data_IF_677890871790
#
_entry.id   IF_677890871790
#
_cell.length_a   1.000
_cell.length_b   1.000
_cell.length_c   1.000
_cell.angle_alpha   90.00
_cell.angle_beta   90.00
_cell.angle_gamma   90.00
#
_symmetry.space_group_name_H-M   'P 1'
#
loop_
_entity.id
_entity.type
_entity.pdbx_description
1 polymer ?
#
# COMPACT_ATOMS: atom_id res chain seq x y z
N UNK A 1 39.02 20.34 37.67
CA UNK A 1 38.20 19.11 37.96
C UNK A 1 38.39 18.46 37.21
N UNK A 2 39.40 16.92 37.11
CA UNK A 2 38.89 16.48 36.32
C UNK A 2 38.02 14.92 37.10
N UNK A 3 37.16 14.65 36.50
CA UNK A 3 36.54 13.60 36.92
C UNK A 3 37.19 12.06 37.28
N UNK A 4 37.35 11.62 37.80
CA UNK A 4 38.23 10.81 37.63
C UNK A 4 37.48 9.42 36.79
N UNK A 5 38.56 8.48 36.35
CA UNK A 5 37.74 7.32 35.85
C UNK A 5 36.55 6.31 36.58
N UNK A 6 36.82 6.27 37.62
CA UNK A 6 36.29 5.34 38.54
C UNK A 6 34.93 5.94 38.59
N UNK A 7 34.65 7.55 38.96
CA UNK A 7 33.62 8.01 39.28
C UNK A 7 32.84 7.64 37.62
N UNK A 8 33.03 8.00 36.67
CA UNK A 8 32.41 7.56 35.33
C UNK A 8 32.09 6.14 35.20
N UNK A 9 32.89 5.11 35.86
CA UNK A 9 32.23 3.99 35.75
C UNK A 9 31.00 3.54 36.65
N UNK A 10 30.85 3.99 37.92
CA UNK A 10 30.10 3.96 38.75
C UNK A 10 28.88 4.58 38.27
N UNK A 11 28.97 5.62 37.89
CA UNK A 11 27.60 6.56 37.05
C UNK A 11 27.03 5.83 36.14
N UNK A 12 28.07 5.23 34.98
CA UNK A 12 27.45 4.24 34.09
C UNK A 12 26.97 3.21 34.33
N UNK A 13 27.30 2.52 35.31
CA UNK A 13 26.87 1.38 36.33
C UNK A 13 25.17 1.54 36.48
N UNK A 14 25.13 2.54 37.36
CA UNK A 14 23.76 2.99 37.80
C UNK A 14 22.89 2.96 37.15
N UNK A 15 23.50 3.96 35.76
CA UNK A 15 22.69 4.12 35.22
C UNK A 15 22.25 3.13 34.37
N UNK A 16 22.44 2.40 33.87
CA UNK A 16 22.75 0.73 33.12
C UNK A 16 21.54 -0.33 34.06
N UNK A 17 21.86 -0.04 35.45
CA UNK A 17 20.62 -0.38 36.45
C UNK A 17 19.42 -0.20 36.73
N UNK A 18 18.63 -2.11 36.72
CA UNK A 18 17.26 -1.79 36.51
C UNK A 18 16.44 -0.55 37.34
N UNK A 19 17.11 -0.54 39.00
CA UNK A 19 16.84 0.50 39.55
C UNK A 19 15.97 2.05 38.90
N UNK A 20 17.73 2.26 38.53
CA UNK A 20 17.27 3.72 37.29
C UNK A 20 16.71 3.85 36.27
N UNK A 21 16.33 2.65 35.46
CA UNK A 21 15.38 2.43 34.42
C UNK A 21 14.04 2.84 34.66
N UNK A 22 13.84 2.17 35.94
CA UNK A 22 12.49 2.48 36.74
C UNK A 22 11.99 3.86 37.21
N UNK A 23 12.88 4.32 38.11
CA UNK A 23 12.96 5.57 38.34
C UNK A 23 12.64 6.43 37.22
N UNK A 24 13.36 6.31 36.27
CA UNK A 24 13.53 7.03 34.68
C UNK A 24 12.27 7.01 34.13
N UNK A 25 11.71 5.59 34.69
CA UNK A 25 10.41 5.59 33.49
C UNK A 25 9.19 6.49 34.03
N UNK A 26 9.13 6.17 35.84
CA UNK A 26 8.10 6.63 36.33
C UNK A 26 8.54 8.80 36.46
N UNK A 27 9.40 8.76 36.44
CA UNK A 27 10.05 10.40 36.65
C UNK A 27 9.29 11.03 34.62
N UNK A 28 9.24 9.92 33.81
CA UNK A 28 9.17 10.66 32.43
C UNK A 28 7.42 10.70 32.37
N UNK A 29 6.75 10.08 33.35
CA UNK A 29 5.37 10.01 33.38
C UNK A 29 4.83 11.15 34.35
N UNK A 30 5.39 11.63 35.23
CA UNK A 30 4.82 13.07 35.72
C UNK A 30 4.60 14.21 34.54
N UNK A 31 3.40 15.01 34.78
CA UNK A 31 2.93 15.75 33.64
C UNK A 31 3.70 16.74 33.56
N UNK A 32 4.94 17.83 34.84
CA UNK A 32 5.55 18.65 34.64
C UNK A 32 6.57 18.11 33.31
N UNK A 33 7.06 16.83 33.43
CA UNK A 33 8.55 16.88 32.69
C UNK A 33 7.66 16.51 31.29
N UNK A 34 6.32 16.18 30.81
CA UNK A 34 5.70 15.68 30.04
C UNK A 34 5.77 17.29 29.01
N UNK A 35 4.88 18.27 29.77
CA UNK A 35 4.66 19.46 29.50
C UNK A 35 6.18 20.29 29.34
N UNK A 36 6.82 19.92 29.89
CA UNK A 36 8.52 20.64 29.66
C UNK A 36 8.86 20.24 28.62
N UNK A 37 8.91 18.71 28.23
CA UNK A 37 9.42 18.04 26.59
C UNK A 37 8.84 18.40 25.93
N UNK A 38 7.46 19.01 25.91
CA UNK A 38 6.64 19.33 25.01
C UNK A 38 6.83 20.59 24.52
N UNK A 39 6.84 21.44 25.55
CA UNK A 39 7.36 22.84 25.20
C UNK A 39 8.95 23.31 24.58
N UNK A 40 9.41 22.44 25.01
CA UNK A 40 11.11 22.23 24.54
C UNK A 40 10.80 22.00 22.96
N UNK A 41 10.17 20.71 22.21
CA UNK A 41 9.98 20.09 21.67
C UNK A 41 9.65 21.54 20.32
N UNK A 42 8.64 22.38 21.01
CA UNK A 42 7.90 23.53 20.32
C UNK A 42 8.93 24.69 19.77
N UNK A 43 9.81 25.03 21.01
CA UNK A 43 10.15 25.96 21.00
C UNK A 43 11.61 25.87 19.91
N UNK A 44 11.84 26.73 19.45
CA UNK A 44 12.84 27.03 18.38
C UNK A 44 14.32 26.13 18.51
N UNK A 45 14.66 26.47 20.17
CA UNK A 45 16.13 25.41 19.98
C UNK A 45 15.54 23.74 19.61
N UNK A 46 14.41 23.61 20.13
CA UNK A 46 13.96 21.89 19.90
C UNK A 46 13.38 21.50 18.29
N UNK A 47 12.99 22.99 18.05
CA UNK A 47 12.72 22.57 15.85
C UNK A 47 14.14 22.40 15.31
N UNK A 48 15.00 23.53 15.97
CA UNK A 48 16.30 23.26 15.14
C UNK A 48 17.26 22.35 15.47
N UNK A 49 16.83 21.60 16.81
CA UNK A 49 17.50 20.64 17.34
C UNK A 49 17.52 19.07 16.19
N UNK A 50 15.80 19.42 16.07
CA UNK A 50 15.28 17.94 15.00
C UNK A 50 15.92 18.11 13.92
N UNK A 51 15.57 19.48 13.59
CA UNK A 51 16.16 19.51 11.98
C UNK A 51 17.33 19.02 11.78
N UNK A 52 18.50 19.51 12.89
CA UNK A 52 19.97 18.71 12.40
C UNK A 52 19.71 17.86 13.47
N UNK A 53 18.99 17.09 13.58
CA UNK A 53 18.86 15.55 13.55
C UNK A 53 18.51 14.69 12.91
N UNK A 54 17.45 14.95 11.49
CA UNK A 54 17.14 14.82 10.47
C UNK A 54 18.09 15.29 9.25
N UNK A 55 18.46 16.22 9.35
CA UNK A 55 19.97 16.26 8.67
C UNK A 55 20.89 15.56 8.93
N UNK A 56 21.44 15.00 10.11
CA UNK A 56 22.38 14.31 10.21
C UNK A 56 22.10 12.62 9.27
N UNK A 57 20.83 12.63 10.19
CA UNK A 57 20.47 11.02 9.64
C UNK A 57 20.10 11.04 8.48
N UNK A 58 19.63 11.41 7.34
CA UNK A 58 19.23 11.79 6.17
C UNK A 58 20.61 12.06 5.51
N UNK A 59 21.18 12.88 5.97
CA UNK A 59 22.94 13.05 5.20
C UNK A 59 23.82 11.91 5.60
N UNK A 60 23.36 10.95 6.43
CA UNK A 60 24.55 9.68 6.49
C UNK A 60 24.37 8.73 6.07
N UNK A 61 26.18 9.00 5.17
CA UNK A 61 26.09 7.46 4.57
C UNK A 61 25.33 6.06 4.63
N UNK A 62 25.15 5.70 6.11
CA UNK A 62 24.38 4.73 6.01
C UNK A 62 22.99 4.69 5.25
N UNK A 63 22.17 5.92 6.05
CA UNK A 63 20.88 6.27 5.47
C UNK A 63 20.75 6.36 3.87
N UNK A 64 21.99 6.77 3.55
CA UNK A 64 22.21 6.94 1.68
C UNK A 64 22.14 5.56 1.15
N UNK A 65 22.88 4.36 1.88
CA UNK A 65 23.44 3.41 1.42
C UNK A 65 21.87 2.14 1.62
N UNK A 66 21.21 3.25 2.54
CA UNK A 66 19.83 2.13 2.90
C UNK A 66 19.15 2.73 1.99
N UNK A 67 18.71 3.96 1.45
CA UNK A 67 17.78 4.34 0.28
C UNK A 67 18.37 3.73 -1.05
N UNK A 68 19.86 4.03 -1.19
CA UNK A 68 19.69 3.64 -2.52
C UNK A 68 20.17 2.07 -2.96
N UNK A 69 19.84 1.01 -1.29
CA UNK A 69 19.50 -0.37 -1.76
C UNK A 69 17.82 -0.23 -1.50
N UNK A 70 17.38 0.19 -0.73
CA UNK A 70 15.90 0.15 -1.14
C UNK A 70 15.64 0.93 -2.67
N UNK A 71 16.19 1.29 -3.12
CA UNK A 71 15.76 1.86 -4.63
C UNK A 71 16.29 0.98 -5.65
N UNK A 72 17.27 0.50 -5.46
CA UNK A 72 18.00 -0.32 -6.36
C UNK A 72 17.10 -1.40 -6.60
N UNK A 73 16.41 -2.23 -5.55
CA UNK A 73 15.79 -3.17 -5.09
C UNK A 73 14.02 -2.68 -6.03
N UNK A 74 13.76 -1.62 -5.93
CA UNK A 74 12.83 -1.55 -6.68
C UNK A 74 12.97 -0.65 -7.57
N UNK A 75 14.27 -0.28 -8.38
CA UNK A 75 14.69 -0.59 -9.77
C UNK A 75 14.47 -1.87 -10.29
N UNK A 76 15.41 -2.96 -9.79
CA UNK A 76 15.03 -4.46 -10.57
C UNK A 76 13.78 -4.76 -10.46
N UNK A 77 12.56 -4.83 -9.44
CA UNK A 77 11.75 -5.08 -9.37
C UNK A 77 10.83 -4.65 -10.27
N UNK A 78 10.98 -3.10 -11.24
CA UNK A 78 10.13 -2.75 -11.74
C UNK A 78 10.91 -2.73 -13.23
N UNK A 79 11.90 -3.01 -13.07
CA UNK A 79 12.89 -3.61 -14.56
C UNK A 79 12.49 -4.88 -15.08
N UNK A 80 11.95 -5.64 -14.22
CA UNK A 80 11.98 -7.27 -14.50
C UNK A 80 10.64 -7.39 -14.80
N UNK A 81 9.72 -6.40 -13.57
CA UNK A 81 8.14 -6.89 -13.93
C UNK A 81 7.55 -5.56 -14.46
N UNK A 82 8.25 -5.71 -16.17
CA UNK A 82 7.35 -5.22 -16.98
C UNK A 82 5.59 -4.23 -16.76
N UNK A 83 5.11 -5.82 -16.45
CA UNK A 83 3.54 -5.86 -16.33
C UNK A 83 3.04 -5.01 -15.00
N UNK A 84 3.71 -5.47 -13.63
CA UNK A 84 3.84 -4.79 -12.36
C UNK A 84 3.18 -3.09 -12.77
N UNK A 85 4.86 -2.66 -13.70
CA UNK A 85 4.50 -0.91 -13.88
C UNK A 85 3.53 -0.76 -15.11
N UNK A 86 2.77 -1.76 -15.44
CA UNK A 86 1.52 -1.64 -16.78
C UNK A 86 0.64 -1.59 -16.05
N UNK A 87 0.18 -2.30 -14.67
CA UNK A 87 -0.91 -2.69 -13.68
C UNK A 87 -0.57 -1.02 -12.73
N UNK A 88 0.58 -0.58 -12.77
CA UNK A 88 0.26 0.50 -11.53
C UNK A 88 -0.03 2.12 -12.29
N UNK A 89 0.46 1.46 -13.70
CA UNK A 89 -0.16 2.94 -14.51
C UNK A 89 -1.44 2.85 -14.91
N UNK A 90 -1.89 1.87 -14.90
CA UNK A 90 -3.22 1.56 -15.28
C UNK A 90 -4.53 2.21 -13.81
N UNK A 91 -3.96 1.29 -12.66
CA UNK A 91 -4.29 1.90 -11.33
C UNK A 91 -4.58 3.46 -11.31
N UNK A 92 -3.27 3.93 -11.71
CA UNK A 92 -3.10 5.67 -11.69
C UNK A 92 -4.23 6.51 -12.32
N UNK A 93 -4.17 5.69 -13.64
CA UNK A 93 -4.94 6.26 -14.63
C UNK A 93 -6.61 6.29 -14.39
N UNK A 94 -6.82 5.43 -14.58
CA UNK A 94 -8.06 5.01 -14.10
C UNK A 94 -8.73 5.78 -12.39
N UNK A 95 -7.49 5.80 -11.66
CA UNK A 95 -7.89 6.56 -10.46
C UNK A 95 -7.82 8.28 -10.87
N UNK A 96 -7.21 8.74 -11.44
CA UNK A 96 -7.15 10.19 -12.29
C UNK A 96 -8.84 10.61 -12.95
N UNK A 97 -9.42 9.61 -13.66
CA UNK A 97 -10.09 9.51 -14.48
C UNK A 97 -11.50 9.73 -13.73
N UNK A 98 -11.62 8.86 -12.39
CA UNK A 98 -12.81 8.79 -11.57
C UNK A 98 -12.73 9.92 -11.15
N UNK A 99 -11.73 10.64 -10.69
CA UNK A 99 -11.59 11.94 -10.34
C UNK A 99 -11.58 13.62 -10.90
N UNK A 100 -12.12 12.75 -12.20
CA UNK A 100 -11.95 14.10 -13.62
C UNK A 100 -10.50 14.91 -13.72
N UNK A 101 -9.62 14.47 -13.62
CA UNK A 101 -8.46 14.66 -13.54
C UNK A 101 -7.80 14.67 -15.24
N UNK A 102 -8.08 13.91 -15.56
CA UNK A 102 -7.56 12.95 -16.58
C UNK A 102 -8.82 12.76 -17.82
N UNK A 103 -9.21 12.81 -19.05
CA UNK A 103 -9.74 12.37 -19.66
C UNK A 103 -9.93 10.73 -20.39
N UNK A 104 -8.52 10.68 -21.13
CA UNK A 104 -8.19 10.16 -22.10
C UNK A 104 -6.80 9.50 -21.61
N UNK A 105 -6.25 8.09 -21.87
CA UNK A 105 -5.11 7.78 -21.85
C UNK A 105 -4.85 6.66 -22.95
N UNK A 106 -3.94 6.66 -23.60
CA UNK A 106 -3.44 5.32 -24.49
C UNK A 106 -3.15 3.97 -23.63
N UNK A 107 -2.98 4.15 -22.39
CA UNK A 107 -2.49 3.15 -21.83
C UNK A 107 -3.99 2.65 -21.00
N UNK A 108 -5.12 3.12 -21.29
CA UNK A 108 -6.33 2.58 -20.71
C UNK A 108 -6.81 1.98 -22.06
N UNK A 109 -7.02 2.49 -23.41
CA UNK A 109 -7.59 1.90 -24.63
C UNK A 109 -6.51 0.65 -24.97
N UNK A 110 -5.18 0.43 -24.80
CA UNK A 110 -4.19 -0.28 -25.39
C UNK A 110 -4.68 -1.73 -24.24
N UNK A 111 -5.05 -1.56 -22.86
CA UNK A 111 -4.67 -2.48 -22.21
C UNK A 111 -6.14 -2.98 -21.39
N UNK A 112 -7.30 -2.44 -21.54
CA UNK A 112 -8.52 -2.50 -21.41
C UNK A 112 -9.85 -2.36 -22.45
N UNK A 113 -11.10 -2.27 -21.84
CA UNK A 113 -11.78 -2.44 -22.80
C UNK A 113 -12.80 -0.83 -22.41
N UNK A 114 -11.80 -0.36 -21.98
CA UNK A 114 -12.43 0.98 -21.59
C UNK A 114 -11.79 2.09 -22.87
N UNK A 115 -13.00 2.79 -23.65
CA UNK A 115 -12.20 3.70 -24.73
C UNK A 115 -11.89 4.78 -24.05
N UNK A 116 -11.94 5.79 -22.91
CA UNK A 116 -11.64 6.91 -22.17
C UNK A 116 -11.96 6.91 -20.52
N UNK A 117 -12.17 8.15 -19.72
CA UNK A 117 -13.07 8.39 -19.12
C UNK A 117 -14.61 8.14 -19.07
N UNK A 118 -15.13 8.69 -19.84
CA UNK A 118 -16.64 8.99 -19.92
C UNK A 118 -17.21 7.26 -20.07
N UNK A 119 -16.32 6.79 -20.86
CA UNK A 119 -16.92 5.25 -21.04
C UNK A 119 -16.80 4.48 -19.63
N UNK A 120 -15.60 4.46 -19.14
CA UNK A 120 -15.35 3.74 -17.84
C UNK A 120 -16.04 4.42 -16.36
N UNK A 121 -16.54 5.72 -16.72
CA UNK A 121 -17.44 6.39 -16.04
C UNK A 121 -19.17 5.92 -15.87
N UNK A 122 -19.36 5.69 -17.14
CA UNK A 122 -20.96 5.03 -17.81
C UNK A 122 -20.70 3.59 -17.11
N UNK A 123 -19.75 2.84 -17.13
CA UNK A 123 -19.82 1.87 -16.61
C UNK A 123 -19.84 1.50 -14.97
N UNK A 124 -18.93 2.36 -14.12
CA UNK A 124 -18.97 2.34 -12.88
C UNK A 124 -19.97 3.11 -11.75
N UNK A 125 -20.63 4.36 -12.55
CA UNK A 125 -21.50 4.94 -11.71
C UNK A 125 -22.99 4.34 -11.86
N UNK A 126 -23.37 3.57 -12.29
CA UNK A 126 -24.75 2.64 -12.22
C UNK A 126 -24.46 1.48 -11.17
N UNK A 127 -23.47 1.11 -10.90
CA UNK A 127 -23.00 0.43 -9.74
C UNK A 127 -23.07 1.08 -8.68
N UNK A 128 -22.08 2.04 -8.60
CA UNK A 128 -21.76 2.99 -7.44
C UNK A 128 -23.19 3.53 -6.74
N UNK A 129 -24.31 3.52 -7.60
CA UNK A 129 -25.81 4.40 -7.42
C UNK A 129 -26.47 3.55 -6.74
N UNK A 130 -26.27 2.00 -7.59
CA UNK A 130 -26.88 0.16 -6.16
C UNK A 130 -26.50 0.52 -4.76
N UNK A 131 -25.28 0.75 -4.05
CA UNK A 131 -24.81 0.87 -3.10
C UNK A 131 -24.82 1.87 -2.52
N UNK A 132 -25.71 1.72 -1.13
CA UNK A 132 -26.21 3.16 0.13
C UNK A 132 -24.62 3.05 0.41
N UNK A 133 -24.58 4.89 0.56
CA UNK A 133 -23.47 5.06 1.08
C UNK A 133 -22.25 5.09 -0.14
N UNK A 134 -22.49 4.79 -0.92
CA UNK A 134 -21.19 5.36 -2.14
C UNK A 134 -21.87 6.05 -3.59
N UNK A 135 -20.77 7.42 -3.36
CA UNK A 135 -21.10 8.22 -4.34
C UNK A 135 -19.62 8.52 -5.26
N UNK A 136 -20.01 9.08 -6.50
CA UNK A 136 -18.56 9.54 -6.97
C UNK A 136 -17.27 10.39 -6.24
N UNK A 137 -18.01 11.11 -5.70
CA UNK A 137 -17.16 12.58 -4.68
C UNK A 137 -16.12 11.54 -3.40
N UNK A 138 -16.68 10.46 -2.92
CA UNK A 138 -16.34 9.83 -1.91
C UNK A 138 -15.17 8.64 -2.34
N UNK A 139 -15.29 8.40 -3.55
CA UNK A 139 -13.81 7.02 -4.14
C UNK A 139 -12.57 7.79 -3.62
N UNK A 140 -12.62 6.08 -2.97
CA UNK A 140 -10.72 6.33 -2.35
C UNK A 140 -11.10 6.80 -1.21
N UNK A 141 -12.10 7.30 -0.29
CA UNK A 141 -12.00 6.99 1.00
C UNK A 141 -13.24 6.45 1.59
N UNK A 142 -14.13 6.29 0.71
CA UNK A 142 -15.83 4.98 1.13
C UNK A 142 -15.32 3.90 0.22
N UNK A 143 -15.18 4.01 -1.31
CA UNK A 143 -14.86 2.88 -2.06
C UNK A 143 -14.00 3.22 -2.75
N UNK A 144 -13.27 1.36 -3.20
CA UNK A 144 -12.58 1.60 -4.04
C UNK A 144 -12.78 0.64 -5.23
N UNK A 145 -12.06 0.63 -6.31
CA UNK A 145 -11.99 0.45 -7.34
C UNK A 145 -11.81 -1.34 -7.20
N UNK A 146 -12.67 -2.38 -7.19
CA UNK A 146 -12.07 -3.94 -6.83
C UNK A 146 -12.46 -4.80 -7.79
N UNK A 147 -11.41 -6.18 -8.38
CA UNK A 147 -11.00 -7.03 -8.89
C UNK A 147 -11.93 -8.03 -8.66
N UNK A 148 -13.20 -8.19 -8.95
CA UNK A 148 -13.69 -9.66 -8.57
C UNK A 148 -13.22 -10.63 -8.49
N UNK A 149 -12.37 -10.96 -9.60
CA UNK A 149 -11.45 -11.77 -9.42
C UNK A 149 -9.83 -11.00 -9.20
N UNK A 150 -9.30 -11.33 -8.21
CA UNK A 150 -8.03 -10.56 -8.01
C UNK A 150 -7.32 -10.43 -8.89
N UNK A 151 -6.20 -9.24 -8.68
CA UNK A 151 -5.49 -8.95 -10.12
C UNK A 151 -4.36 -9.88 -9.87
N UNK A 152 -3.59 -10.74 -8.83
CA UNK A 152 -2.51 -11.96 -8.88
C UNK A 152 -3.11 -13.36 -9.14
N UNK A 153 -4.29 -13.12 -9.82
CA UNK A 153 -4.59 -14.26 -10.38
C UNK A 153 -4.11 -14.58 -12.12
N UNK A 154 -4.33 -13.70 -12.12
CA UNK A 154 -3.87 -13.02 -13.87
C UNK A 154 -2.30 -13.25 -14.24
N UNK A 155 -1.92 -13.68 -15.21
CA UNK A 155 -0.78 -13.85 -15.57
C UNK A 155 -0.59 -12.05 -16.05
N UNK A 156 1.13 -12.27 -16.29
CA UNK A 156 1.51 -10.32 -16.43
C UNK A 156 1.56 -10.61 -18.10
N UNK A 157 0.52 -10.64 -18.70
CA UNK A 157 0.49 -10.57 -20.00
C UNK A 157 -0.57 -9.80 -20.66
N UNK A 158 -0.89 -9.37 -22.06
CA UNK A 158 -2.02 -9.27 -22.67
C UNK A 158 -3.09 -9.38 -22.55
N UNK A 159 -3.29 -10.76 -22.91
CA UNK A 159 -4.27 -11.25 -22.84
C UNK A 159 -4.55 -10.69 -21.12
N UNK A 160 -4.26 -11.28 -20.46
CA UNK A 160 -4.61 -11.76 -18.83
C UNK A 160 -4.96 -9.81 -18.23
N UNK A 161 -4.26 -8.92 -18.75
CA UNK A 161 -4.74 -7.86 -18.29
C UNK A 161 -5.68 -7.07 -18.89
N UNK A 162 -5.93 -7.69 -20.41
CA UNK A 162 -7.56 -7.28 -20.66
C UNK A 162 -8.76 -7.48 -19.95
N UNK A 163 -8.62 -8.96 -19.10
CA UNK A 163 -9.67 -9.44 -18.59
C UNK A 163 -9.42 -9.05 -17.38
N UNK A 164 -7.94 -8.96 -17.12
CA UNK A 164 -8.10 -8.32 -15.26
C UNK A 164 -8.85 -7.06 -15.30
N UNK A 165 -8.33 -6.23 -16.60
CA UNK A 165 -9.06 -4.67 -16.22
C UNK A 165 -10.78 -4.53 -16.66
N UNK A 166 -11.29 -5.97 -17.19
CA UNK A 166 -12.58 -5.76 -17.87
C UNK A 166 -14.05 -5.35 -17.39
N UNK A 167 -14.68 -4.91 -17.96
CA UNK A 167 -16.18 -4.31 -17.28
C UNK A 167 -16.82 -5.39 -16.60
N UNK A 168 -16.62 -6.58 -16.66
CA UNK A 168 -17.08 -7.61 -16.65
C UNK A 168 -16.23 -8.09 -14.65
N UNK A 169 -14.93 -7.72 -14.95
CA UNK A 169 -13.94 -8.06 -13.65
C UNK A 169 -14.00 -6.51 -12.33
N UNK A 170 -14.50 -5.25 -13.08
CA UNK A 170 -14.24 -4.14 -12.63
C UNK A 170 -15.57 -4.35 -11.76
N UNK A 171 -15.68 -3.51 -10.66
CA UNK A 171 -16.82 -3.60 -9.60
C UNK A 171 -16.44 -2.28 -8.70
N UNK A 172 -17.28 -1.33 -8.01
CA UNK A 172 -17.46 -0.97 -6.89
C UNK A 172 -17.32 -1.75 -5.78
N UNK A 173 -16.36 -0.97 -4.78
CA UNK A 173 -16.70 -2.14 -3.52
C UNK A 173 -16.03 -1.12 -2.26
N UNK A 174 -16.41 -1.37 -1.31
CA UNK A 174 -16.35 -0.46 0.19
C UNK A 174 -14.63 -0.57 0.71
N UNK A 175 -14.35 0.21 0.75
CA UNK A 175 -12.45 -0.12 0.82
C UNK A 175 -11.94 -0.98 1.79
N UNK A 176 -12.63 -0.97 3.28
CA UNK A 176 -13.01 -2.36 4.01
C UNK A 176 -13.24 -3.66 3.72
N UNK A 177 -14.24 -3.66 2.75
CA UNK A 177 -14.63 -5.14 2.31
C UNK A 177 -13.40 -5.53 1.29
N UNK A 178 -13.12 -4.90 0.32
CA UNK A 178 -12.06 -5.09 -0.75
C UNK A 178 -10.25 -5.39 0.05
N UNK A 179 -10.25 -4.60 1.16
CA UNK A 179 -9.20 -5.42 1.73
C UNK A 179 -9.29 -6.43 2.59
N UNK A 180 -10.42 -6.94 3.21
CA UNK A 180 -11.09 -7.93 3.48
C UNK A 180 -11.11 -9.14 2.89
N UNK A 181 -11.56 -9.45 1.88
CA UNK A 181 -11.70 -9.65 0.30
C UNK A 181 -10.20 -10.37 -0.06
N UNK A 182 -9.23 -9.36 -0.21
CA UNK A 182 -7.99 -9.51 -0.72
C UNK A 182 -7.63 -10.59 -1.94
N UNK A 183 -7.27 -11.69 -1.73
CA UNK A 183 -7.04 -12.54 -3.12
C UNK A 183 -7.88 -13.47 -3.46
N UNK A 184 -8.89 -13.72 -2.30
CA UNK A 184 -10.04 -15.00 -2.18
C UNK A 184 -11.01 -14.81 -3.46
N UNK A 185 -10.54 -16.24 -3.60
CA UNK A 185 -11.31 -16.48 -4.95
C UNK A 185 -13.05 -17.21 -4.54
N UNK A 186 -13.99 -16.63 -5.08
CA UNK A 186 -15.37 -16.55 -4.24
C UNK A 186 -16.29 -17.36 -5.94
N UNK A 187 -16.47 -18.29 -5.65
CA UNK A 187 -17.08 -19.26 -6.78
C UNK A 187 -18.21 -18.38 -7.62
N UNK A 188 -18.95 -18.11 -6.96
CA UNK A 188 -20.28 -17.40 -7.36
C UNK A 188 -19.93 -16.25 -8.51
N UNK A 189 -19.40 -15.60 -7.71
CA UNK A 189 -18.57 -14.06 -8.11
C UNK A 189 -17.29 -14.38 -9.81
N UNK A 190 -16.98 -15.76 -9.91
CA UNK A 190 -16.28 -16.33 -10.68
C UNK A 190 -17.29 -16.25 -11.91
N UNK A 191 -18.01 -17.30 -11.20
CA UNK A 191 -19.11 -17.12 -12.54
C UNK A 191 -20.06 -15.82 -13.06
N UNK A 192 -20.62 -14.94 -12.53
CA UNK A 192 -20.94 -13.50 -12.85
C UNK A 192 -19.57 -13.07 -13.79
N UNK A 193 -18.29 -13.33 -13.35
CA UNK A 193 -17.51 -12.38 -14.50
C UNK A 193 -17.12 -13.56 -15.75
N UNK A 194 -17.65 -14.88 -15.83
CA UNK A 194 -17.61 -15.57 -16.60
C UNK A 194 -16.41 -15.47 -17.26
N UNK A 195 -16.26 -17.29 -17.84
CA UNK A 195 -15.26 -17.78 -18.32
C UNK A 195 -14.21 -17.47 -19.06
N UNK A 196 -14.86 -16.64 -20.02
CA UNK A 196 -14.15 -15.95 -21.19
C UNK A 196 -13.09 -14.54 -20.35
N UNK A 197 -13.47 -14.34 -19.23
CA UNK A 197 -12.48 -13.07 -18.15
C UNK A 197 -11.73 -14.19 -16.90
N UNK A 198 -11.99 -15.32 -16.90
CA UNK A 198 -10.77 -15.63 -15.81
C UNK A 198 -9.78 -15.70 -16.27
N UNK A 199 -8.71 -16.09 -15.82
CA UNK A 199 -7.29 -15.91 -15.72
C UNK A 199 -6.81 -16.72 -16.82
N UNK A 200 -5.87 -17.10 -17.86
CA UNK A 200 -5.60 -18.21 -18.83
C UNK A 200 -5.06 -19.32 -17.98
N UNK A 201 -4.69 -19.20 -16.76
CA UNK A 201 -3.75 -20.46 -15.70
C UNK A 201 -4.90 -21.22 -15.77
N UNK A 202 -5.78 -20.34 -15.61
CA UNK A 202 -7.14 -21.40 -14.75
C UNK A 202 -7.75 -22.49 -15.79
N UNK A 203 -7.43 -22.37 -17.32
CA UNK A 203 -7.85 -23.15 -18.32
C UNK A 203 -9.40 -23.19 -18.49
N UNK A 204 -10.04 -22.33 -18.36
CA UNK A 204 -11.22 -22.22 -18.40
C UNK A 204 -12.29 -22.41 -17.01
N UNK A 205 -11.67 -23.36 -16.29
CA UNK A 205 -12.21 -23.85 -14.66
C UNK A 205 -11.75 -22.94 -13.87
N UNK A 206 -12.77 -22.63 -12.83
CA UNK A 206 -12.37 -22.37 -11.23
C UNK A 206 -11.56 -23.22 -10.53
N UNK A 207 -10.52 -23.18 -9.79
CA UNK A 207 -9.56 -23.78 -9.20
C UNK A 207 -10.97 -24.88 -8.14
N UNK A 208 -10.21 -25.90 -8.16
CA UNK A 208 -10.91 -26.81 -7.27
C UNK A 208 -10.04 -26.38 -5.20
N UNK A 209 -10.93 -26.67 -4.11
CA UNK A 209 -10.37 -26.69 -3.05
C UNK A 209 -8.96 -26.60 -2.59
N UNK A 210 -8.25 -27.82 -3.18
CA UNK A 210 -6.79 -28.28 -3.23
C UNK A 210 -6.21 -27.20 -3.96
N UNK A 211 -6.54 -27.23 -5.16
CA UNK A 211 -5.67 -25.83 -6.18
C UNK A 211 -5.46 -24.60 -5.34
N UNK A 212 -6.43 -23.81 -5.21
CA UNK A 212 -6.91 -22.62 -4.01
C UNK A 212 -5.96 -23.00 -2.73
N UNK A 213 -5.83 -23.67 -2.05
CA UNK A 213 -5.27 -24.11 -0.59
C UNK A 213 -3.69 -23.72 -1.39
N UNK A 214 -3.45 -24.42 -2.30
CA UNK A 214 -1.92 -24.55 -2.89
C UNK A 214 -1.68 -23.12 -3.29
N UNK A 215 -2.60 -22.56 -3.94
CA UNK A 215 -2.15 -21.29 -4.98
C UNK A 215 -2.24 -20.08 -3.61
N UNK A 216 -2.79 -20.48 -2.43
CA UNK A 216 -2.56 -18.98 -1.00
C UNK A 216 -1.56 -19.26 -0.70
N UNK A 217 -0.89 -20.68 -0.56
CA UNK A 217 0.90 -20.95 0.06
C UNK A 217 1.95 -20.33 -0.91
N UNK A 218 1.98 -20.27 -2.19
CA UNK A 218 2.89 -19.98 -2.60
C UNK A 218 2.94 -18.51 -3.01
N UNK A 219 2.01 -17.67 -2.71
CA UNK A 219 2.09 -16.57 -2.51
C UNK A 219 2.50 -15.64 -1.45
N UNK A 220 2.78 -16.74 -0.62
CA UNK A 220 3.45 -16.38 0.75
C UNK A 220 4.46 -16.04 0.62
N UNK A 221 5.29 -16.58 0.06
CA UNK A 221 6.76 -17.29 -0.14
C UNK A 221 7.66 -15.89 -1.37
N UNK A 222 6.62 -15.57 -1.76
CA UNK A 222 7.25 -14.32 -2.55
C UNK A 222 6.62 -12.53 -1.89
#
# INVERSE_FOLDING_TARGET
MYQTSEFREKNSAYKSSIAYKEWRKTYRERDSVKESEANYVNSDAGKASQKRRKQRYYGSETWRAQQDRHNDTRRKRYAEEHVRRLNVALANVVSRMIRGTRDTSRTLYSYTEFEDAHDLLAHLEPLVAKREGMTMENYGTVWHIDHRIAKCWYANDEDDMKRCWSRRNLAPEFGIDNIKKNRTIIDNVCIEVGSAYWPKSWGGKIPDAATKARMNVALKMD
#
